data_IF_402414980750
#
_entry.id   IF_402414980750
#
_cell.length_a   1.000
_cell.length_b   1.000
_cell.length_c   1.000
_cell.angle_alpha   90.00
_cell.angle_beta   90.00
_cell.angle_gamma   90.00
#
_symmetry.space_group_name_H-M   'P 1'
#
loop_
_entity.id
_entity.type
_entity.pdbx_description
1 polymer ?
#
# COMPACT_ATOMS: atom_id res chain seq x y z
N UNK A 1 38.15 2.52 15.35
CA UNK A 1 36.75 2.72 14.59
C UNK A 1 35.97 1.58 14.39
N UNK A 2 34.65 1.83 15.40
CA UNK A 2 33.61 0.81 15.42
C UNK A 2 32.82 1.41 14.46
N UNK A 3 32.07 -0.14 13.67
CA UNK A 3 31.83 -0.03 12.64
C UNK A 3 30.24 0.90 13.00
N UNK A 4 29.82 1.58 12.11
CA UNK A 4 28.53 2.58 12.57
C UNK A 4 27.43 1.51 11.83
N UNK A 5 26.68 1.03 13.17
CA UNK A 5 25.55 0.20 13.26
C UNK A 5 24.25 0.66 12.93
N UNK A 6 24.12 1.61 11.62
CA UNK A 6 22.88 1.63 11.08
C UNK A 6 22.57 0.97 9.59
N UNK A 7 22.82 -0.18 9.48
CA UNK A 7 22.49 -0.48 7.70
C UNK A 7 21.59 -0.31 6.93
N UNK A 8 21.64 0.96 6.65
CA UNK A 8 20.54 1.63 5.63
C UNK A 8 20.73 1.51 4.31
N UNK A 9 19.74 0.75 3.92
CA UNK A 9 19.47 0.58 2.84
C UNK A 9 18.16 1.66 2.08
N UNK A 10 17.64 2.71 3.45
CA UNK A 10 16.46 2.85 2.98
C UNK A 10 15.95 4.72 3.07
N UNK A 11 16.84 5.60 3.57
CA UNK A 11 16.60 6.98 3.47
C UNK A 11 16.40 7.61 4.83
N UNK A 12 15.93 9.11 4.77
CA UNK A 12 16.37 9.72 6.07
C UNK A 12 15.39 9.46 7.32
N UNK A 13 15.54 9.57 8.99
CA UNK A 13 15.25 9.76 9.72
C UNK A 13 14.03 10.61 9.23
N UNK A 14 12.46 9.90 9.37
CA UNK A 14 11.80 10.71 10.34
C UNK A 14 10.66 9.28 11.13
N UNK A 15 9.85 9.88 11.70
CA UNK A 15 9.59 9.43 13.58
C UNK A 15 8.38 8.60 13.06
N UNK A 16 7.79 7.88 13.76
CA UNK A 16 6.54 7.72 13.29
C UNK A 16 4.95 8.60 14.30
N UNK A 17 4.05 9.32 13.83
CA UNK A 17 3.16 9.83 14.26
C UNK A 17 2.01 8.62 14.72
N UNK A 18 1.21 8.63 15.73
CA UNK A 18 -0.29 8.20 15.90
C UNK A 18 -1.07 8.40 15.14
N UNK A 19 -1.65 9.54 14.47
CA UNK A 19 -2.04 10.39 13.61
C UNK A 19 -1.43 10.52 12.05
N UNK A 20 -2.05 10.32 11.12
CA UNK A 20 -1.86 10.66 9.82
C UNK A 20 -2.10 12.54 10.05
N UNK A 21 -0.78 12.95 9.62
CA UNK A 21 -0.86 14.28 9.38
C UNK A 21 -0.32 14.96 7.87
N UNK A 22 -0.88 15.71 7.57
CA UNK A 22 0.12 16.02 5.96
C UNK A 22 1.40 16.79 5.82
N UNK A 23 2.51 16.53 5.66
CA UNK A 23 3.65 16.99 5.26
C UNK A 23 3.76 18.57 5.32
N UNK A 24 4.45 19.07 6.14
CA UNK A 24 4.44 20.35 6.22
C UNK A 24 6.37 20.80 5.63
N UNK A 25 7.05 22.15 5.14
CA UNK A 25 7.82 22.53 4.75
C UNK A 25 8.80 22.85 6.31
N UNK A 26 7.87 23.08 7.65
CA UNK A 26 8.42 23.06 9.16
C UNK A 26 8.63 22.00 9.71
N UNK A 27 8.42 21.00 9.00
CA UNK A 27 8.35 19.44 9.88
C UNK A 27 10.10 19.23 10.26
N UNK A 28 10.56 19.23 11.37
CA UNK A 28 12.31 18.75 11.52
C UNK A 28 12.38 17.86 10.28
N UNK A 29 12.05 17.00 9.99
CA UNK A 29 12.32 15.91 8.91
C UNK A 29 12.27 16.45 7.92
N UNK A 30 11.37 16.77 7.52
CA UNK A 30 11.46 17.24 5.58
C UNK A 30 12.70 18.77 5.95
N UNK A 31 12.24 19.17 6.67
CA UNK A 31 13.20 20.51 7.00
C UNK A 31 14.82 20.12 6.89
N UNK A 32 15.36 19.30 7.87
CA UNK A 32 16.55 18.46 7.63
C UNK A 32 17.05 17.93 6.61
N UNK A 33 16.05 17.30 5.55
CA UNK A 33 16.35 16.56 4.44
C UNK A 33 16.74 17.44 3.32
N UNK A 34 15.69 18.62 3.40
CA UNK A 34 15.76 19.55 2.20
C UNK A 34 17.58 20.97 2.39
N UNK A 35 17.62 20.87 4.13
CA UNK A 35 19.15 21.56 4.41
C UNK A 35 19.93 20.41 3.94
N UNK A 36 19.53 19.66 4.24
CA UNK A 36 20.74 18.26 3.88
C UNK A 36 21.13 18.38 2.29
N UNK A 37 20.35 18.59 1.39
CA UNK A 37 20.07 18.96 0.01
C UNK A 37 20.76 19.63 -0.33
N UNK A 38 20.28 20.80 0.13
CA UNK A 38 21.12 22.50 0.44
C UNK A 38 22.35 22.78 0.62
N UNK A 39 23.09 21.75 1.36
CA UNK A 39 24.11 21.85 2.18
C UNK A 39 25.32 20.97 1.09
N UNK A 40 24.88 19.91 0.47
CA UNK A 40 25.51 18.90 -0.48
C UNK A 40 25.59 19.42 -1.18
N UNK A 41 24.67 20.52 -2.00
CA UNK A 41 25.33 21.25 -3.75
C UNK A 41 25.77 22.48 -2.91
N UNK A 42 25.95 23.25 -1.80
CA UNK A 42 26.87 24.16 -1.23
C UNK A 42 28.21 23.85 -1.39
N UNK A 43 28.22 22.32 -0.69
CA UNK A 43 29.78 21.72 -0.51
C UNK A 43 30.25 20.81 -1.79
N UNK A 44 29.38 21.22 -2.96
CA UNK A 44 30.06 20.01 -4.26
C UNK A 44 29.65 18.28 -3.88
N UNK A 45 29.27 18.06 -3.20
CA UNK A 45 28.62 16.94 -3.00
C UNK A 45 28.52 15.97 -4.00
N UNK A 46 27.65 14.66 -3.97
CA UNK A 46 26.90 14.14 -4.33
C UNK A 46 25.32 14.37 -3.96
N UNK A 47 24.48 14.61 -5.21
CA UNK A 47 23.38 14.96 -4.62
C UNK A 47 21.85 13.75 -4.49
N UNK A 48 21.40 13.99 -3.93
CA UNK A 48 20.25 12.79 -3.96
C UNK A 48 19.48 12.14 -2.51
N UNK A 49 18.79 11.28 -2.67
CA UNK A 49 18.33 10.70 -1.62
C UNK A 49 19.48 9.68 -1.07
N UNK A 50 20.08 10.60 0.06
CA UNK A 50 20.48 9.70 1.11
C UNK A 50 20.54 8.65 1.79
N UNK A 51 21.62 7.60 1.83
CA UNK A 51 21.52 6.84 3.04
C UNK A 51 21.89 7.08 4.69
N UNK A 52 22.32 8.12 4.56
CA UNK A 52 22.48 9.01 6.27
C UNK A 52 22.58 10.40 5.76
N UNK A 53 22.10 11.36 6.97
CA UNK A 53 22.74 12.68 7.29
C UNK A 53 23.65 13.13 8.52
N UNK A 54 24.28 13.57 8.57
CA UNK A 54 24.72 13.77 9.61
C UNK A 54 24.32 15.02 10.28
N UNK A 55 24.29 15.77 11.37
CA UNK A 55 23.94 16.40 12.34
C UNK A 55 24.55 17.65 12.14
N UNK A 56 25.69 17.45 11.85
CA UNK A 56 26.93 18.94 11.31
C UNK A 56 26.03 18.98 9.28
N UNK A 57 24.96 19.46 9.69
CA UNK A 57 24.45 19.81 8.33
C UNK A 57 24.98 20.68 7.74
N UNK A 58 25.67 21.97 7.82
CA UNK A 58 26.29 22.68 7.61
C UNK A 58 28.01 22.41 6.49
N UNK A 59 28.15 20.81 7.27
CA UNK A 59 29.49 20.03 6.49
C UNK A 59 29.22 18.90 5.76
N UNK A 60 27.87 18.60 5.74
CA UNK A 60 27.29 17.60 5.29
C UNK A 60 27.87 17.27 3.43
N UNK A 61 28.93 16.21 3.31
CA UNK A 61 29.45 15.98 2.00
C UNK A 61 29.07 14.17 1.83
N UNK A 62 28.07 14.03 1.24
CA UNK A 62 28.07 12.45 0.99
C UNK A 62 28.98 11.86 -0.06
N UNK A 63 28.96 10.91 0.42
CA UNK A 63 29.95 10.21 -0.81
C UNK A 63 29.25 9.20 -1.88
N UNK A 64 29.51 8.54 -2.48
CA UNK A 64 28.73 7.68 -3.59
C UNK A 64 28.07 7.08 -3.05
N UNK A 65 28.37 6.00 -2.09
CA UNK A 65 28.01 5.02 -0.70
C UNK A 65 26.89 5.44 -0.20
N UNK A 66 26.93 6.65 -0.09
CA UNK A 66 25.63 7.59 0.88
C UNK A 66 24.60 7.93 -0.02
N UNK A 67 24.90 7.89 -1.04
CA UNK A 67 23.76 8.15 -2.35
C UNK A 67 22.45 6.86 -2.49
N UNK A 68 21.98 7.06 -2.67
CA UNK A 68 20.67 5.51 -2.65
C UNK A 68 20.31 5.73 -3.90
N UNK A 69 20.09 6.77 -4.70
CA UNK A 69 19.16 7.29 -5.71
C UNK A 69 19.03 8.79 -6.21
N UNK A 70 18.50 9.23 -6.92
CA UNK A 70 18.25 11.03 -7.16
C UNK A 70 17.16 10.68 -7.91
N UNK A 71 16.16 11.46 -8.04
CA UNK A 71 15.19 12.22 -8.67
C UNK A 71 15.80 13.25 -9.94
N UNK A 72 15.37 12.70 -10.99
CA UNK A 72 15.82 13.61 -12.00
C UNK A 72 14.87 14.35 -12.52
N UNK A 73 14.12 15.27 -12.71
CA UNK A 73 13.44 16.15 -13.04
C UNK A 73 13.84 16.97 -13.91
N UNK A 74 12.91 16.89 -15.19
CA UNK A 74 13.19 17.91 -16.66
C UNK A 74 11.69 18.38 -17.09
N UNK A 75 12.21 19.23 -17.83
CA UNK A 75 11.14 19.81 -18.95
C UNK A 75 10.37 18.67 -19.27
N UNK A 76 9.29 18.89 -19.79
CA UNK A 76 8.52 17.69 -20.58
C UNK A 76 8.05 18.10 -21.87
N UNK A 77 8.30 17.48 -22.87
CA UNK A 77 7.51 17.52 -24.17
C UNK A 77 6.13 17.30 -24.40
N UNK A 78 5.14 18.55 -23.72
CA UNK A 78 4.14 18.84 -24.10
C UNK A 78 3.95 20.19 -23.43
N UNK A 79 3.65 21.69 -24.66
CA UNK A 79 3.41 22.85 -24.38
C UNK A 79 1.77 23.21 -24.25
N UNK A 80 0.97 22.82 -23.62
CA UNK A 80 -0.55 22.91 -23.50
C UNK A 80 -0.87 23.90 -23.11
N UNK A 81 -1.47 24.92 -23.50
CA UNK A 81 -2.10 25.99 -23.30
C UNK A 81 -3.71 26.25 -22.05
N UNK A 82 -3.53 26.38 -21.01
CA UNK A 82 -4.87 27.02 -20.36
C UNK A 82 -5.99 28.08 -20.96
N UNK A 83 -6.94 28.13 -21.67
CA UNK A 83 -7.54 29.41 -22.11
C UNK A 83 -7.68 29.81 -20.32
N UNK A 84 -8.39 31.05 -20.65
CA UNK A 84 -9.13 31.67 -19.70
C UNK A 84 -10.33 30.81 -18.90
N UNK A 85 -11.67 30.51 -19.80
CA UNK A 85 -12.58 30.16 -19.07
C UNK A 85 -12.71 28.68 -18.50
N UNK A 86 -10.77 28.27 -18.69
CA UNK A 86 -10.91 26.58 -17.97
C UNK A 86 -10.09 27.02 -16.41
N UNK A 87 -9.87 28.25 -16.26
CA UNK A 87 -9.12 28.34 -14.17
C UNK A 87 -10.64 28.51 -13.27
N UNK A 88 -11.51 27.69 -13.93
CA UNK A 88 -12.46 27.03 -12.66
C UNK A 88 -11.97 25.99 -11.93
N UNK A 89 -12.22 25.59 -11.20
CA UNK A 89 -12.14 24.38 -10.45
C UNK A 89 -12.62 23.01 -11.27
N UNK A 90 -14.07 23.04 -11.47
CA UNK A 90 -14.19 21.80 -12.53
C UNK A 90 -13.87 21.81 -14.10
N UNK A 91 -13.64 22.93 -14.64
CA UNK A 91 -13.03 23.25 -15.87
C UNK A 91 -11.39 22.92 -16.02
N UNK A 92 -10.88 23.46 -14.79
CA UNK A 92 -9.44 23.01 -14.83
C UNK A 92 -9.06 21.33 -14.37
N UNK A 93 -10.14 20.98 -13.74
CA UNK A 93 -9.92 19.49 -13.40
C UNK A 93 -10.29 18.49 -14.92
N UNK A 94 -11.10 19.76 -15.64
CA UNK A 94 -11.71 18.44 -16.85
C UNK A 94 -10.68 18.79 -17.95
N UNK A 95 -9.47 20.21 -17.84
CA UNK A 95 -8.60 20.34 -18.82
C UNK A 95 -7.49 19.31 -18.62
N UNK A 96 -7.11 18.82 -17.23
CA UNK A 96 -6.36 17.80 -16.28
C UNK A 96 -6.48 16.75 -16.97
N UNK A 97 -8.23 16.11 -16.63
CA UNK A 97 -7.98 15.06 -17.25
C UNK A 97 -8.68 14.63 -18.60
N UNK A 98 -8.07 15.07 -19.90
CA UNK A 98 -8.53 15.44 -20.88
C UNK A 98 -6.61 14.85 -21.30
N UNK A 99 -5.63 15.73 -20.91
CA UNK A 99 -4.46 15.72 -20.78
C UNK A 99 -3.85 14.27 -20.92
N UNK A 100 -2.86 13.95 -21.83
CA UNK A 100 -2.05 12.27 -21.72
C UNK A 100 -0.77 12.48 -20.87
N UNK A 101 -0.47 13.71 -20.50
CA UNK A 101 1.03 13.87 -19.79
C UNK A 101 0.86 13.02 -18.46
N UNK A 102 -0.25 13.04 -17.86
CA UNK A 102 -0.33 12.95 -16.79
C UNK A 102 -1.57 11.73 -16.51
N UNK A 103 -1.68 10.61 -17.06
CA UNK A 103 -2.66 9.31 -17.51
C UNK A 103 -3.28 8.71 -15.89
N UNK A 104 -2.64 9.07 -14.74
CA UNK A 104 -2.71 8.20 -13.69
C UNK A 104 -3.87 8.73 -12.66
N UNK A 105 -4.12 8.62 -11.34
CA UNK A 105 -4.16 9.24 -10.29
C UNK A 105 -3.61 10.56 -9.66
N UNK A 106 -4.01 11.38 -10.33
CA UNK A 106 -3.76 13.00 -9.85
C UNK A 106 -4.24 13.63 -8.95
N UNK A 107 -3.35 13.97 -7.81
CA UNK A 107 -4.02 15.51 -7.00
C UNK A 107 -3.42 17.11 -7.72
N UNK A 108 -4.41 18.02 -7.21
CA UNK A 108 -4.26 19.41 -8.10
C UNK A 108 -4.24 20.62 -6.31
N UNK A 109 -3.35 21.56 -6.53
CA UNK A 109 -3.56 22.76 -5.73
C UNK A 109 -2.84 23.45 -6.61
N UNK A 110 -3.25 24.67 -5.88
CA UNK A 110 -3.51 26.34 -6.45
C UNK A 110 -3.79 27.57 -5.62
N UNK A 111 -3.30 28.29 -6.21
CA UNK A 111 -4.13 29.54 -5.51
C UNK A 111 -5.37 29.54 -5.74
N UNK A 112 -6.60 29.61 -5.06
CA UNK A 112 -7.70 30.24 -5.17
C UNK A 112 -8.64 31.52 -5.31
N UNK A 113 -8.86 32.17 -5.85
CA UNK A 113 -9.26 33.88 -5.59
C UNK A 113 -10.99 33.08 -5.64
N UNK A 114 -11.59 33.63 -4.16
CA UNK A 114 -13.02 33.26 -4.16
C UNK A 114 -14.06 34.46 -4.67
N UNK A 115 -13.31 35.72 -4.81
CA UNK A 115 -14.10 36.79 -5.66
C UNK A 115 -14.50 36.45 -6.79
N UNK A 116 -13.24 35.42 -7.93
CA UNK A 116 -14.11 35.50 -9.05
C UNK A 116 -13.98 33.79 -9.20
N UNK A 117 -13.95 32.97 -8.55
CA UNK A 117 -13.94 31.53 -8.08
C UNK A 117 -12.82 30.61 -9.53
N UNK A 118 -11.78 31.37 -9.80
CA UNK A 118 -11.12 30.84 -10.21
C UNK A 118 -9.79 30.86 -9.89
N UNK A 119 -8.72 29.68 -10.25
CA UNK A 119 -7.53 29.73 -9.74
C UNK A 119 -6.93 30.70 -10.67
N UNK A 120 -5.28 31.06 -9.64
CA UNK A 120 -4.61 32.33 -10.39
C UNK A 120 -3.41 31.52 -11.18
N UNK A 121 -2.72 30.46 -9.88
CA UNK A 121 -1.85 29.49 -10.27
C UNK A 121 -1.91 28.04 -9.76
N UNK A 122 -1.79 27.05 -10.58
CA UNK A 122 -1.99 25.45 -10.35
C UNK A 122 -0.84 24.69 -11.00
N UNK A 123 -1.19 23.87 -9.48
CA UNK A 123 0.26 22.50 -10.09
C UNK A 123 -0.82 21.35 -10.04
N UNK A 124 -0.33 20.48 -10.68
CA UNK A 124 -1.10 18.97 -10.59
C UNK A 124 -0.13 18.24 -10.76
N UNK A 125 0.08 17.26 -10.40
CA UNK A 125 1.09 15.77 -10.42
C UNK A 125 0.37 14.40 -9.94
N UNK A 126 1.35 13.68 -10.43
CA UNK A 126 0.97 12.03 -10.43
C UNK A 126 1.87 11.52 -10.81
N UNK A 127 1.60 9.95 -10.82
CA UNK A 127 2.65 8.86 -11.32
C UNK A 127 2.14 8.82 -12.21
N UNK A 128 3.62 8.07 -13.37
CA UNK A 128 3.43 7.83 -14.69
C UNK A 128 4.14 6.44 -15.11
N UNK A 129 3.36 5.44 -14.97
CA UNK A 129 3.89 3.86 -15.38
C UNK A 129 4.44 4.14 -16.91
N UNK A 130 5.75 4.27 -17.27
CA UNK A 130 5.88 4.03 -18.42
C UNK A 130 5.72 2.31 -19.19
N UNK A 131 4.69 2.34 -20.16
CA UNK A 131 4.43 1.46 -20.35
C UNK A 131 5.23 0.05 -21.06
N UNK A 132 6.23 0.95 -21.51
CA UNK A 132 7.87 -0.12 -22.22
C UNK A 132 8.97 -0.12 -21.40
N UNK A 133 9.41 0.40 -20.46
CA UNK A 133 10.19 0.13 -19.72
C UNK A 133 9.97 -0.06 -18.30
N UNK A 134 8.61 0.17 -17.95
CA UNK A 134 8.20 0.06 -16.38
C UNK A 134 8.75 0.59 -15.29
N UNK A 135 9.50 1.73 -15.47
CA UNK A 135 10.19 2.49 -14.61
C UNK A 135 8.86 3.70 -14.30
N UNK A 136 8.55 4.03 -12.73
CA UNK A 136 7.72 4.56 -12.18
C UNK A 136 8.80 6.30 -12.68
N UNK A 137 7.81 7.01 -13.16
CA UNK A 137 7.83 8.24 -13.00
C UNK A 137 7.25 9.30 -12.40
N UNK A 138 7.68 10.53 -12.01
CA UNK A 138 6.18 11.32 -11.36
C UNK A 138 6.31 12.51 -12.27
N UNK A 139 5.05 12.76 -12.98
CA UNK A 139 4.90 14.19 -13.52
C UNK A 139 4.31 15.21 -12.96
N UNK A 140 4.73 16.52 -13.61
CA UNK A 140 4.23 17.31 -12.81
C UNK A 140 3.38 18.13 -14.24
N UNK A 141 2.02 19.06 -14.00
CA UNK A 141 1.70 20.02 -14.71
C UNK A 141 1.84 21.37 -13.85
N UNK A 142 1.80 22.54 -14.26
CA UNK A 142 1.92 23.59 -13.95
C UNK A 142 1.78 24.83 -14.44
N UNK A 143 0.98 25.93 -14.32
CA UNK A 143 0.84 27.18 -14.51
C UNK A 143 0.72 28.41 -14.10
N UNK A 144 1.44 29.40 -14.41
CA UNK A 144 1.67 30.39 -13.52
C UNK A 144 1.37 31.84 -14.80
N UNK A 145 0.50 32.39 -14.63
CA UNK A 145 0.45 33.31 -15.48
C UNK A 145 1.93 34.84 -15.18
N UNK A 146 2.22 35.57 -16.65
CA UNK A 146 3.15 35.95 -16.19
C UNK A 146 2.80 37.48 -15.56
N UNK A 147 1.57 38.25 -15.84
CA UNK A 147 0.84 38.64 -14.54
C UNK A 147 -0.10 38.10 -13.54
N UNK A 148 0.34 37.92 -12.99
CA UNK A 148 -0.44 37.26 -11.74
C UNK A 148 -2.29 38.05 -10.92
N UNK A 149 -1.83 39.20 -11.85
CA UNK A 149 -3.36 39.25 -11.73
C UNK A 149 -4.39 39.37 -13.11
N UNK A 150 -4.02 38.90 -14.05
CA UNK A 150 -4.39 38.41 -15.39
C UNK A 150 -5.04 37.22 -15.42
N UNK A 151 -5.94 37.19 -15.05
CA UNK A 151 -6.79 35.08 -15.24
C UNK A 151 -7.51 35.16 -16.89
N UNK A 152 -7.22 36.42 -17.48
CA UNK A 152 -7.92 36.66 -18.80
C UNK A 152 -7.41 36.41 -20.03
N UNK A 153 -6.18 36.05 -19.97
CA UNK A 153 -4.87 35.78 -21.45
C UNK A 153 -4.56 34.26 -21.16
N UNK A 154 -4.55 33.49 -22.12
CA UNK A 154 -3.90 32.13 -22.40
C UNK A 154 -3.11 31.56 -21.64
N UNK A 155 -2.51 30.82 -20.55
CA UNK A 155 -1.27 30.50 -20.00
C UNK A 155 -0.46 29.39 -20.34
N UNK A 156 0.55 29.23 -20.85
CA UNK A 156 1.29 27.98 -21.23
C UNK A 156 1.46 26.87 -19.66
N UNK A 157 0.99 25.85 -20.33
CA UNK A 157 1.17 24.91 -18.97
C UNK A 157 2.77 24.14 -19.15
N UNK A 158 3.74 24.32 -18.24
CA UNK A 158 4.97 23.75 -18.40
C UNK A 158 5.19 22.21 -17.20
N UNK A 159 5.51 21.27 -18.37
CA UNK A 159 5.04 20.03 -18.22
C UNK A 159 6.66 19.45 -17.34
N UNK A 160 6.66 19.02 -15.88
CA UNK A 160 7.92 18.48 -15.72
C UNK A 160 7.85 16.88 -15.68
N UNK A 161 8.85 16.23 -16.07
CA UNK A 161 9.18 14.53 -16.13
C UNK A 161 10.20 14.06 -14.96
N UNK A 162 9.99 13.48 -13.69
CA UNK A 162 10.87 13.01 -12.88
C UNK A 162 11.00 12.02 -13.48
N UNK A 163 12.41 11.48 -13.24
CA UNK A 163 12.56 10.05 -13.51
C UNK A 163 13.46 9.50 -12.13
N UNK A 164 13.43 8.36 -11.59
CA UNK A 164 14.37 8.37 -10.28
C UNK A 164 15.67 7.17 -11.21
N UNK A 165 16.55 7.47 -10.83
CA UNK A 165 17.87 6.70 -10.93
C UNK A 165 18.23 6.22 -9.93
N UNK A 166 17.99 4.74 -9.78
CA UNK A 166 18.93 4.04 -8.01
C UNK A 166 20.09 3.38 -8.31
N UNK A 167 21.13 3.60 -7.39
CA UNK A 167 21.98 3.38 -7.21
C UNK A 167 21.79 2.41 -6.07
N UNK A 168 23.42 0.49 -6.72
CA UNK A 168 22.92 -0.43 -5.80
C UNK A 168 21.59 -1.13 -6.02
N UNK A 169 20.85 -0.88 -6.62
CA UNK A 169 19.43 -1.94 -6.60
C UNK A 169 18.64 -1.50 -5.36
N UNK A 170 18.52 -0.45 -4.96
CA UNK A 170 17.95 0.09 -3.58
C UNK A 170 16.86 0.65 -4.46
N UNK A 171 15.24 0.81 -4.07
CA UNK A 171 13.60 0.83 -4.43
C UNK A 171 12.92 1.47 -3.52
N UNK A 172 12.30 2.92 -3.74
CA UNK A 172 12.14 3.14 -2.45
C UNK A 172 10.30 2.24 -2.72
N UNK A 173 9.62 2.64 -1.65
CA UNK A 173 8.49 2.34 -1.82
C UNK A 173 7.55 2.97 -2.62
N UNK A 174 6.63 2.80 -3.04
CA UNK A 174 5.95 3.02 -4.21
C UNK A 174 5.02 4.42 -3.26
N UNK A 175 4.89 5.51 -3.53
CA UNK A 175 3.57 6.27 -3.40
C UNK A 175 2.88 6.05 -3.43
N UNK A 176 1.55 5.79 -2.25
CA UNK A 176 0.06 5.91 -2.14
C UNK A 176 -0.14 6.96 -2.81
N UNK A 177 -1.74 6.64 -3.14
CA UNK A 177 -2.59 7.59 -4.03
C UNK A 177 -2.45 9.12 -2.79
N UNK A 178 -2.99 8.51 -1.49
CA UNK A 178 -3.23 9.42 -0.42
C UNK A 178 -1.35 10.42 -0.16
N UNK A 179 -0.75 9.38 -0.64
CA UNK A 179 1.01 10.08 -0.15
C UNK A 179 0.65 11.65 -1.01
N UNK A 180 0.29 11.21 -2.40
CA UNK A 180 -0.04 12.15 -3.45
C UNK A 180 -0.78 13.59 -2.89
N UNK A 181 -1.58 13.03 -2.68
CA UNK A 181 -2.49 14.46 -1.90
C UNK A 181 -1.94 15.00 -0.63
N UNK A 182 -1.10 14.09 0.10
CA UNK A 182 -0.84 14.60 0.95
C UNK A 182 0.50 15.65 1.23
N UNK A 183 1.08 15.49 0.00
CA UNK A 183 2.48 16.46 -0.43
C UNK A 183 2.19 17.84 -1.38
N UNK A 184 0.74 16.99 -2.32
CA UNK A 184 1.07 18.28 -3.19
C UNK A 184 0.95 19.41 -2.55
N UNK A 185 0.10 19.84 -1.49
CA UNK A 185 0.47 21.53 -1.03
C UNK A 185 2.06 21.70 -0.70
N UNK A 186 2.72 21.12 -0.37
CA UNK A 186 4.40 21.21 -0.27
C UNK A 186 5.07 21.53 -1.41
N UNK A 187 5.14 20.75 -2.44
CA UNK A 187 5.38 20.58 -3.77
C UNK A 187 5.08 21.81 -4.07
N UNK A 188 4.12 22.48 -4.19
CA UNK A 188 3.66 23.73 -4.92
C UNK A 188 3.85 24.69 -4.06
N UNK A 189 4.20 24.63 -2.59
CA UNK A 189 4.88 26.04 -2.39
C UNK A 189 6.49 26.12 -2.19
N UNK A 190 6.62 25.14 -2.44
CA UNK A 190 8.17 25.29 -3.03
C UNK A 190 8.62 25.52 -4.27
N UNK A 191 7.83 25.12 -5.08
CA UNK A 191 7.59 25.40 -6.70
C UNK A 191 7.45 26.98 -6.77
N UNK A 192 6.30 27.79 -6.19
CA UNK A 192 5.72 28.62 -6.42
C UNK A 192 6.68 29.97 -5.88
N UNK A 193 7.38 29.51 -4.58
CA UNK A 193 8.08 30.53 -4.09
C UNK A 193 8.90 30.94 -5.06
N UNK A 194 9.35 30.34 -5.74
CA UNK A 194 10.46 30.76 -7.01
C UNK A 194 9.65 31.57 -7.97
N UNK A 195 9.61 32.82 -8.30
CA UNK A 195 9.52 33.41 -9.56
C UNK A 195 9.94 32.90 -10.47
N UNK A 196 11.03 32.11 -10.88
CA UNK A 196 11.87 31.62 -12.21
C UNK A 196 11.31 30.11 -11.95
N UNK A 197 10.95 30.57 -13.53
CA UNK A 197 10.25 28.99 -14.18
C UNK A 197 11.81 27.69 -14.45
N UNK A 198 13.36 28.11 -14.74
CA UNK A 198 13.67 27.47 -14.93
C UNK A 198 14.26 26.40 -13.52
N UNK A 199 14.19 27.04 -12.55
CA UNK A 199 14.48 26.34 -11.24
C UNK A 199 13.53 25.07 -10.84
N UNK A 200 11.72 25.40 -11.31
CA UNK A 200 10.93 24.58 -11.11
C UNK A 200 11.27 22.51 -11.16
N UNK A 201 12.01 22.49 -12.16
CA UNK A 201 12.23 21.24 -12.08
C UNK A 201 13.71 20.68 -11.03
N UNK A 202 14.92 21.81 -10.65
CA UNK A 202 15.47 21.41 -9.72
C UNK A 202 14.63 21.67 -8.42
N UNK A 203 13.80 21.96 -8.17
CA UNK A 203 12.82 21.89 -6.79
C UNK A 203 11.83 20.97 -6.81
N UNK A 204 11.27 20.45 -7.73
CA UNK A 204 10.68 19.42 -7.85
C UNK A 204 11.57 18.28 -7.29
N UNK A 205 13.28 18.15 -7.78
CA UNK A 205 13.93 17.17 -7.58
C UNK A 205 14.29 17.06 -5.90
N UNK A 206 14.51 18.32 -5.56
CA UNK A 206 14.58 18.57 -3.75
C UNK A 206 13.63 17.92 -3.31
N UNK A 207 12.63 18.41 -3.32
CA UNK A 207 10.97 17.61 -3.21
C UNK A 207 11.22 16.34 -3.00
N UNK A 208 11.12 15.97 -4.18
CA UNK A 208 10.56 14.09 -4.53
C UNK A 208 11.99 13.26 -4.04
N UNK A 209 13.27 14.33 -3.64
CA UNK A 209 14.03 13.32 -2.83
C UNK A 209 13.77 13.61 -1.77
N UNK A 210 13.90 14.43 -0.95
CA UNK A 210 13.26 14.69 0.44
C UNK A 210 11.84 13.90 0.88
N UNK A 211 11.04 13.59 0.32
CA UNK A 211 9.64 13.37 0.12
C UNK A 211 10.44 11.38 0.29
N UNK A 212 11.25 11.00 -0.51
CA UNK A 212 11.46 9.80 -0.84
C UNK A 212 12.33 9.02 0.55
N UNK A 213 12.96 10.12 1.23
CA UNK A 213 13.54 10.02 1.98
C UNK A 213 12.49 10.23 3.36
N UNK A 214 11.85 10.97 3.70
CA UNK A 214 10.57 11.10 4.72
C UNK A 214 9.51 9.92 4.71
N UNK A 215 8.75 9.58 3.04
CA UNK A 215 7.98 8.72 3.18
C UNK A 215 8.14 7.47 3.75
N UNK A 216 9.25 7.10 3.93
CA UNK A 216 9.99 5.32 4.14
C UNK A 216 9.70 5.69 5.76
N UNK A 217 9.28 6.52 6.13
CA UNK A 217 9.25 6.34 7.85
C UNK A 217 7.65 6.48 8.29
N UNK A 218 6.66 6.63 7.36
CA UNK A 218 5.66 6.99 7.59
C UNK A 218 4.74 8.41 8.12
N UNK A 219 5.94 9.74 7.68
CA UNK A 219 5.63 10.71 7.90
C UNK A 219 4.99 11.25 9.06
N UNK A 220 6.43 10.69 9.92
CA UNK A 220 5.39 10.51 11.61
C UNK A 220 6.14 11.55 12.24
N UNK A 221 6.39 11.75 13.70
CA UNK A 221 7.10 12.15 14.78
C UNK A 221 7.38 11.39 16.26
N UNK A 222 8.86 11.31 16.87
CA UNK A 222 9.42 10.92 17.61
C UNK A 222 11.03 11.54 18.24
N UNK A 223 10.87 12.92 18.30
CA UNK A 223 12.51 12.91 19.06
C UNK A 223 12.69 12.78 20.67
N UNK A 224 13.09 11.67 20.81
CA UNK A 224 13.94 11.25 22.22
C UNK A 224 15.35 10.53 22.11
N UNK A 225 16.18 11.01 22.25
CA UNK A 225 17.40 10.81 22.19
C UNK A 225 17.76 9.16 22.56
N UNK A 226 16.94 8.97 23.51
CA UNK A 226 17.21 7.47 24.49
C UNK A 226 16.95 6.45 23.43
N UNK A 227 15.46 6.59 22.66
CA UNK A 227 14.90 5.91 21.62
C UNK A 227 16.16 5.70 20.18
N UNK A 228 16.53 6.84 19.83
CA UNK A 228 17.49 6.79 19.00
C UNK A 228 18.85 5.98 19.32
N UNK A 229 19.33 5.89 20.34
CA UNK A 229 20.75 5.52 21.27
C UNK A 229 19.75 4.33 20.96
N UNK A 230 19.14 3.65 21.50
CA UNK A 230 18.38 2.50 21.80
C UNK A 230 18.20 1.48 20.39
N UNK A 231 18.13 2.26 19.61
CA UNK A 231 18.07 1.75 17.36
C UNK A 231 19.31 1.73 17.03
N UNK A 232 20.44 2.15 18.00
CA UNK A 232 21.87 2.15 16.96
C UNK A 232 22.32 3.39 16.76
N UNK A 233 21.35 4.21 16.39
CA UNK A 233 21.34 5.34 16.09
C UNK A 233 22.60 6.60 16.65
N UNK A 234 22.62 6.28 18.06
CA UNK A 234 23.57 7.62 19.14
C UNK A 234 22.62 8.53 19.51
N UNK A 235 23.03 9.15 19.99
CA UNK A 235 22.92 10.62 20.54
C UNK A 235 23.47 11.92 19.06
N UNK A 236 23.95 11.39 17.87
CA UNK A 236 24.21 12.38 16.98
C UNK A 236 23.90 11.51 15.56
N UNK A 237 23.00 10.25 15.33
CA UNK A 237 22.49 10.19 14.77
C UNK A 237 21.28 9.64 14.57
N UNK A 238 20.35 9.69 13.77
CA UNK A 238 18.97 9.10 13.81
C UNK A 238 18.88 7.80 12.79
N UNK A 239 18.20 6.82 12.97
CA UNK A 239 18.16 5.85 11.77
C UNK A 239 16.87 5.59 11.46
N UNK A 240 16.16 5.48 10.08
CA UNK A 240 15.19 4.95 10.08
C UNK A 240 14.77 3.42 10.12
N UNK A 241 13.68 3.44 11.03
CA UNK A 241 13.35 2.21 11.05
C UNK A 241 11.78 1.77 9.96
N UNK A 242 12.02 0.49 9.43
CA UNK A 242 11.58 -0.24 8.19
C UNK A 242 10.40 -0.31 8.93
N UNK A 243 9.23 0.84 8.28
CA UNK A 243 7.89 0.97 9.10
C UNK A 243 7.05 0.59 8.05
N UNK A 244 6.27 -0.62 7.73
CA UNK A 244 5.22 -0.80 6.38
C UNK A 244 4.08 -0.18 7.52
N UNK A 245 3.47 1.20 6.55
CA UNK A 245 2.59 1.48 6.78
C UNK A 245 1.15 0.74 6.26
N UNK A 246 0.66 0.33 6.98
CA UNK A 246 -0.86 -0.78 6.71
C UNK A 246 -1.83 0.84 6.90
N UNK A 247 -2.06 1.03 5.62
CA UNK A 247 -3.07 1.93 5.31
C UNK A 247 -4.31 1.41 5.60
N UNK A 248 -5.39 2.73 6.13
CA UNK A 248 -6.71 2.60 6.06
C UNK A 248 -7.42 1.29 5.23
N UNK A 249 -7.05 1.38 3.78
CA UNK A 249 -7.76 1.02 2.68
C UNK A 249 -7.55 -0.61 2.82
N UNK A 250 -6.16 -0.84 3.31
CA UNK A 250 -5.70 -2.24 3.77
C UNK A 250 -6.18 -2.86 4.52
N UNK A 251 -6.41 -2.60 5.39
CA UNK A 251 -6.97 -2.74 7.04
C UNK A 251 -8.68 -2.98 6.18
N UNK A 252 -8.77 -2.11 5.68
CA UNK A 252 -10.70 -2.11 5.52
C UNK A 252 -10.76 -3.61 4.53
N UNK A 253 -9.66 -3.63 3.50
CA UNK A 253 -9.80 -5.02 2.69
C UNK A 253 -9.85 -5.81 3.82
N UNK A 254 -8.41 -5.72 4.39
CA UNK A 254 -8.30 -7.41 5.18
C UNK A 254 -9.64 -7.68 6.30
N UNK A 255 -10.39 -6.52 6.82
CA UNK A 255 -11.64 -6.74 7.42
C UNK A 255 -12.50 -7.10 6.99
N UNK A 256 -12.64 -7.21 5.94
CA UNK A 256 -13.65 -7.49 4.62
C UNK A 256 -13.66 -9.03 4.19
N UNK A 257 -11.96 -9.24 4.11
CA UNK A 257 -11.67 -10.60 3.73
C UNK A 257 -11.74 -11.46 4.80
N UNK A 258 -11.77 -11.11 6.20
CA UNK A 258 -11.78 -11.58 7.26
C UNK A 258 -13.50 -12.33 7.75
N UNK A 259 -14.08 -11.07 7.39
CA UNK A 259 -15.54 -11.34 7.45
C UNK A 259 -16.22 -12.52 6.78
N UNK A 260 -15.49 -12.35 5.67
CA UNK A 260 -15.78 -12.93 4.49
C UNK A 260 -15.57 -15.12 4.87
N UNK A 261 -14.17 -14.73 5.30
CA UNK A 261 -13.89 -16.17 5.87
C UNK A 261 -14.92 -16.62 7.16
N UNK A 262 -14.73 -15.64 8.20
CA UNK A 262 -15.99 -15.90 9.17
C UNK A 262 -17.05 -16.47 9.16
N UNK A 263 -17.82 -15.88 7.71
CA UNK A 263 -19.07 -16.40 7.50
C UNK A 263 -19.25 -17.81 7.12
N UNK A 264 -17.93 -17.78 6.10
CA UNK A 264 -17.52 -19.33 5.53
C UNK A 264 -17.79 -20.47 6.29
N UNK A 265 -16.68 -20.25 7.55
CA UNK A 265 -16.67 -20.56 8.43
C UNK A 265 -17.85 -21.15 10.08
N UNK A 266 -18.80 -20.31 9.49
CA UNK A 266 -20.07 -20.11 10.47
C UNK A 266 -21.31 -21.02 9.15
N UNK A 267 -20.84 -21.30 8.30
CA UNK A 267 -22.03 -21.51 6.82
C UNK A 267 -21.25 -23.28 7.36
N UNK A 268 -20.32 -23.54 7.60
CA UNK A 268 -19.97 -25.19 7.65
C UNK A 268 -19.83 -25.20 8.67
N UNK A 269 -20.13 -25.11 9.99
CA UNK A 269 -20.18 -25.20 11.32
C UNK A 269 -21.82 -25.53 11.24
N UNK A 270 -22.55 -24.55 10.95
CA UNK A 270 -23.97 -24.96 10.81
C UNK A 270 -24.50 -26.21 10.55
N UNK A 271 -23.38 -26.19 8.82
CA UNK A 271 -24.00 -27.60 8.33
C UNK A 271 -23.20 -28.80 8.67
N UNK A 272 -22.01 -29.15 9.58
CA UNK A 272 -21.50 -30.03 10.64
C UNK A 272 -22.59 -30.13 11.72
N UNK A 273 -23.01 -29.23 12.38
CA UNK A 273 -24.02 -29.02 13.52
C UNK A 273 -25.70 -29.81 13.17
N UNK A 274 -25.94 -28.78 11.86
CA UNK A 274 -27.43 -29.38 11.59
C UNK A 274 -27.62 -31.09 10.71
N UNK A 275 -25.78 -31.22 10.15
CA UNK A 275 -25.91 -32.56 9.44
C UNK A 275 -25.71 -34.05 11.26
N UNK A 276 -24.90 -33.18 12.09
CA UNK A 276 -24.96 -34.28 13.02
C UNK A 276 -26.24 -34.26 14.00
N UNK A 277 -27.25 -33.56 14.09
CA UNK A 277 -28.63 -33.42 14.63
C UNK A 277 -29.86 -33.55 13.46
N UNK A 278 -29.26 -33.57 12.24
CA UNK A 278 -30.85 -34.83 11.35
C UNK A 278 -30.56 -35.77 11.91
N UNK A 279 -31.95 -36.14 12.26
CA UNK A 279 -31.67 -37.59 12.11
C UNK A 279 -31.57 -38.58 11.36
N UNK A 280 -31.86 -38.11 9.94
CA UNK A 280 -31.65 -38.86 8.79
C UNK A 280 -30.58 -39.78 8.71
N UNK A 281 -29.47 -39.29 9.09
CA UNK A 281 -28.54 -40.24 9.43
C UNK A 281 -28.43 -41.97 10.15
N UNK A 282 -28.92 -41.19 10.98
CA UNK A 282 -29.15 -42.50 12.33
C UNK A 282 -30.43 -43.68 11.66
N UNK A 283 -31.08 -43.41 10.40
CA UNK A 283 -31.72 -44.37 9.45
C UNK A 283 -30.66 -45.46 8.63
N UNK A 284 -29.73 -44.61 8.40
CA UNK A 284 -28.82 -45.18 7.16
C UNK A 284 -27.84 -46.45 8.15
N UNK A 285 -27.70 -45.73 9.46
CA UNK A 285 -27.19 -46.55 10.38
C UNK A 285 -27.87 -47.52 10.74
N UNK A 286 -28.82 -48.34 9.94
CA UNK A 286 -29.75 -49.57 10.42
C UNK A 286 -29.81 -50.43 9.50
N UNK A 287 -29.35 -50.10 7.77
CA UNK A 287 -29.50 -50.82 7.06
C UNK A 287 -28.10 -52.17 7.50
N UNK A 288 -28.42 -53.45 6.84
CA UNK A 288 -27.43 -54.26 7.88
C UNK A 288 -26.49 -54.01 6.81
N UNK A 289 -25.02 -53.53 7.50
CA UNK A 289 -23.52 -54.35 6.72
C UNK A 289 -23.22 -55.49 6.35
N UNK A 290 -23.34 -56.52 7.35
CA UNK A 290 -23.23 -57.90 6.94
C UNK A 290 -23.93 -58.65 5.59
N UNK A 291 -23.33 -59.38 5.26
CA UNK A 291 -24.12 -60.06 3.85
C UNK A 291 -25.13 -61.24 4.63
N UNK A 292 -24.92 -61.93 5.95
CA UNK A 292 -25.49 -62.88 6.45
C UNK A 292 -27.23 -62.15 7.41
N UNK A 293 -26.97 -60.89 7.86
CA UNK A 293 -28.65 -60.24 8.22
C UNK A 293 -29.04 -59.50 6.93
N UNK A 294 -28.72 -59.50 5.26
CA UNK A 294 -29.42 -59.56 3.88
C UNK A 294 -29.90 -61.12 4.05
N UNK A 295 -29.56 -61.85 4.11
CA UNK A 295 -29.90 -63.12 3.78
C UNK A 295 -30.63 -63.69 4.64
N UNK A 296 -30.96 -63.65 5.91
CA UNK A 296 -31.84 -63.44 7.15
C UNK A 296 -33.10 -62.84 6.30
N UNK A 297 -32.90 -61.47 6.32
CA UNK A 297 -34.53 -60.91 6.00
C UNK A 297 -34.48 -61.18 4.76
N UNK A 298 -34.03 -61.26 3.91
CA UNK A 298 -34.67 -62.02 2.46
C UNK A 298 -35.22 -63.51 2.45
N UNK A 299 -34.86 -64.26 3.20
CA UNK A 299 -35.76 -65.64 4.00
C UNK A 299 -36.83 -65.62 4.42
N UNK A 300 -37.02 -64.54 5.89
CA UNK A 300 -37.80 -64.36 6.26
C UNK A 300 -39.09 -63.48 5.41
N UNK A 301 -38.66 -62.91 4.41
CA UNK A 301 -39.33 -62.39 3.31
C UNK A 301 -40.12 -62.94 2.10
N UNK A 302 -39.37 -63.94 2.25
CA UNK A 302 -39.57 -64.74 1.09
C UNK A 302 -40.38 -65.82 1.47
N UNK A 303 -40.43 -66.13 2.90
CA UNK A 303 -41.00 -67.73 3.39
C UNK A 303 -42.21 -66.96 4.45
N UNK A 304 -42.57 -65.43 4.66
CA UNK A 304 -43.68 -65.23 4.98
C UNK A 304 -43.54 -65.66 6.66
N UNK A 305 -42.79 -66.34 7.61
CA UNK A 305 -42.93 -67.01 8.78
C UNK A 305 -41.64 -67.04 9.23
N UNK A 306 -41.79 -65.63 10.74
CA UNK A 306 -40.47 -65.46 11.60
C UNK A 306 -40.00 -66.51 11.82
N UNK A 307 -38.90 -66.60 12.12
CA UNK A 307 -37.88 -67.57 12.49
C UNK A 307 -37.77 -67.87 14.24
N UNK A 308 -38.50 -68.15 14.72
CA UNK A 308 -38.98 -67.88 16.34
C UNK A 308 -38.01 -69.54 17.20
N UNK A 309 -37.45 -70.71 16.22
CA UNK A 309 -36.77 -71.32 16.89
C UNK A 309 -35.29 -71.48 15.75
N UNK A 310 -34.60 -72.19 16.85
CA UNK A 310 -33.04 -72.77 16.07
C UNK A 310 -33.69 -74.02 15.01
N UNK A 311 -33.12 -73.54 13.77
CA UNK A 311 -33.40 -74.75 12.97
C UNK A 311 -31.77 -75.43 12.23
N UNK A 312 -31.66 -76.10 12.54
CA UNK A 312 -30.00 -77.06 12.01
C UNK A 312 -30.29 -76.94 10.25
N UNK A 313 -29.23 -76.67 9.43
CA UNK A 313 -29.31 -76.44 8.39
C UNK A 313 -27.72 -77.21 8.01
N UNK A 314 -27.90 -77.79 7.64
CA UNK A 314 -26.49 -78.96 7.73
C UNK A 314 -25.54 -79.07 8.88
N UNK A 315 -24.38 -79.17 9.00
CA UNK A 315 -23.50 -78.97 9.94
C UNK A 315 -23.58 -77.76 11.30
N UNK A 316 -24.69 -76.84 10.85
CA UNK A 316 -24.64 -75.87 11.42
C UNK A 316 -26.30 -75.81 12.17
N UNK A 317 -26.26 -75.39 13.87
CA UNK A 317 -27.56 -75.28 13.97
C UNK A 317 -27.31 -73.29 14.70
N UNK A 318 -28.14 -72.51 13.93
CA UNK A 318 -28.75 -71.11 13.87
C UNK A 318 -29.63 -70.67 14.84
N UNK A 319 -29.24 -70.19 15.62
CA UNK A 319 -29.86 -69.19 16.71
C UNK A 319 -30.26 -68.06 17.10
N UNK A 320 -31.05 -67.06 17.53
CA UNK A 320 -31.00 -66.11 17.79
C UNK A 320 -30.38 -66.00 19.23
N UNK A 321 -29.67 -64.67 19.43
CA UNK A 321 -29.37 -65.12 21.37
C UNK A 321 -29.88 -64.46 21.88
N UNK A 322 -30.07 -63.85 23.40
CA UNK A 322 -30.98 -62.84 24.09
C UNK A 322 -30.37 -61.68 23.77
N UNK A 323 -29.61 -61.41 22.96
CA UNK A 323 -29.55 -59.57 22.82
C UNK A 323 -30.13 -59.39 21.58
N UNK A 324 -31.11 -60.16 20.75
CA UNK A 324 -31.45 -60.23 19.43
C UNK A 324 -30.75 -60.74 17.81
N UNK A 325 -29.71 -61.04 18.35
CA UNK A 325 -28.71 -60.97 17.01
C UNK A 325 -29.10 -62.53 16.91
N UNK A 326 -28.53 -62.95 15.21
CA UNK A 326 -28.23 -63.69 14.34
C UNK A 326 -27.36 -64.52 14.96
N UNK A 327 -27.08 -65.97 15.21
CA UNK A 327 -25.88 -66.54 15.20
C UNK A 327 -25.99 -68.02 14.94
N UNK A 328 -24.95 -68.10 14.07
CA UNK A 328 -24.63 -69.54 14.08
C UNK A 328 -23.08 -70.10 14.74
N UNK A 329 -23.78 -71.47 15.15
CA UNK A 329 -22.65 -72.41 15.58
C UNK A 329 -22.58 -73.95 14.75
N UNK A 330 -21.14 -74.38 15.01
CA UNK A 330 -21.54 -75.56 14.29
C UNK A 330 -21.34 -76.90 15.24
N UNK A 331 -22.77 -77.87 14.85
CA UNK A 331 -23.01 -78.87 15.30
C UNK A 331 -22.46 -79.73 14.95
#
# INVERSE_FOLDING_TARGET
MAPSSCPFETGLVTMANTKVVKPASTWAATSFAYQAWEAAIRNEAMVGIYSKVDNDIDNFYPGKEDVLGNWNCAEGDVDTIIQPDEWTKPALKAFIDRQTFIPGPTDMTGVWLPSSSVYREFMAWGQYISPSTNLTSYRAMLATPADREATDVPVNVRNIECTLQTFNGWKPTMWTEDAYEDWTDTMFGFVMELSDAEEYAAQFTKVLNATSMVSGSNDGHFVDAETAAEKGAGTTYGCLELSTRIYGSVIIITVILVALVLVMLVIDLYDVVRNKFDKRHREVEKMPFEMLDWQVALVEKMTGDEIKKPRALAIYEYFIDESGRSCCRKV
#
